data_IF_551804578195
#
_entry.id   IF_551804578195
#
_cell.length_a   1.000
_cell.length_b   1.000
_cell.length_c   1.000
_cell.angle_alpha   90.00
_cell.angle_beta   90.00
_cell.angle_gamma   90.00
#
_symmetry.space_group_name_H-M   'P 1'
#
loop_
_entity.id
_entity.type
_entity.pdbx_description
1 polymer ?
#
# COMPACT_ATOMS: atom_id res chain seq x y z
N UNK A 1 19.02 4.76 0.92
CA UNK A 1 17.72 4.32 1.02
C UNK A 1 17.12 3.06 1.96
N UNK A 2 15.86 3.53 2.11
CA UNK A 2 15.17 2.94 3.25
C UNK A 2 13.88 1.58 2.88
N UNK A 3 14.44 0.44 3.60
CA UNK A 3 13.82 -0.64 4.03
C UNK A 3 12.59 -0.30 5.15
N UNK A 4 11.78 -0.10 5.06
CA UNK A 4 10.55 -0.66 5.64
C UNK A 4 9.57 -2.01 5.53
N UNK A 5 10.05 -2.58 6.65
CA UNK A 5 8.97 -3.76 6.97
C UNK A 5 9.49 -4.50 8.53
N UNK A 6 8.38 -5.07 9.17
CA UNK A 6 8.50 -5.62 9.95
C UNK A 6 9.51 -7.31 9.95
N UNK A 7 9.25 -7.63 8.43
CA UNK A 7 10.25 -8.60 8.47
C UNK A 7 11.98 -8.52 8.30
N UNK A 8 12.48 -9.25 9.22
CA UNK A 8 13.68 -9.30 9.48
C UNK A 8 14.64 -9.80 8.74
N UNK A 9 14.12 -10.91 8.18
CA UNK A 9 14.81 -11.68 7.51
C UNK A 9 14.59 -11.12 5.91
N UNK A 10 13.56 -10.27 5.45
CA UNK A 10 13.70 -9.50 4.23
C UNK A 10 13.96 -8.30 4.44
N UNK A 11 14.54 -7.86 5.52
CA UNK A 11 15.13 -6.74 5.39
C UNK A 11 16.96 -6.96 5.45
N UNK A 12 17.37 -8.35 6.54
CA UNK A 12 18.84 -8.57 6.19
C UNK A 12 18.99 -9.28 4.28
N UNK A 13 17.97 -9.78 3.99
CA UNK A 13 18.27 -10.56 3.14
C UNK A 13 18.54 -9.22 1.75
N UNK A 14 17.43 -8.27 1.63
CA UNK A 14 18.07 -7.27 0.85
C UNK A 14 19.09 -6.20 1.09
N UNK A 15 19.57 -6.37 2.39
CA UNK A 15 20.20 -5.41 2.58
C UNK A 15 21.94 -6.31 2.11
N UNK A 16 21.82 -8.07 2.06
CA UNK A 16 23.29 -8.58 1.62
C UNK A 16 22.86 -8.20 -0.15
N UNK A 17 21.97 -8.17 -0.92
CA UNK A 17 21.95 -7.82 -1.85
C UNK A 17 22.52 -6.72 -2.60
N UNK A 18 22.03 -5.91 -1.30
CA UNK A 18 22.44 -4.45 -2.26
C UNK A 18 24.46 -4.59 -2.14
N UNK A 19 24.56 -4.94 -0.90
CA UNK A 19 26.05 -4.69 -0.54
C UNK A 19 26.53 -5.56 -1.61
N UNK A 20 25.91 -6.59 -1.80
CA UNK A 20 26.97 -7.60 -3.20
C UNK A 20 26.91 -6.55 -4.41
N UNK A 21 25.95 -5.28 -4.50
CA UNK A 21 26.10 -4.88 -5.66
C UNK A 21 24.54 -5.74 -6.78
N UNK A 22 24.11 -6.39 -6.40
CA UNK A 22 23.18 -7.37 -7.35
C UNK A 22 22.18 -6.23 -7.49
N UNK A 23 21.57 -5.73 -6.12
CA UNK A 23 20.47 -4.45 -6.55
C UNK A 23 21.05 -3.24 -6.82
N UNK A 24 20.96 -2.40 -7.60
CA UNK A 24 21.01 -0.81 -7.64
C UNK A 24 19.76 0.15 -6.97
N UNK A 25 19.71 0.03 -5.85
CA UNK A 25 19.06 1.38 -5.34
C UNK A 25 19.79 2.97 -5.27
N UNK A 26 18.83 4.10 -5.01
CA UNK A 26 19.67 5.43 -4.61
C UNK A 26 19.20 5.72 -3.50
N UNK A 27 19.49 6.80 -2.62
CA UNK A 27 19.52 7.02 -1.36
C UNK A 27 18.23 7.39 -1.23
N UNK A 28 16.91 8.12 -2.36
CA UNK A 28 15.90 8.13 -2.26
C UNK A 28 14.91 7.03 -2.22
N UNK A 29 15.57 5.73 -2.62
CA UNK A 29 14.52 5.03 -2.71
C UNK A 29 13.73 4.20 -1.55
N UNK A 30 12.91 3.87 -1.53
CA UNK A 30 12.20 3.20 -0.19
C UNK A 30 11.17 1.49 -0.63
N UNK A 31 11.61 0.85 -0.21
CA UNK A 31 10.95 -0.45 0.15
C UNK A 31 10.27 -0.18 1.16
N UNK A 32 9.10 -0.68 0.99
CA UNK A 32 7.43 -0.74 1.66
C UNK A 32 7.23 -2.47 1.62
N UNK A 33 6.96 -2.87 2.91
CA UNK A 33 6.68 -4.16 3.36
C UNK A 33 5.17 -3.97 4.09
N UNK A 34 4.27 -3.19 3.41
CA UNK A 34 2.96 -3.17 4.09
C UNK A 34 1.73 -3.77 3.62
N UNK A 35 1.61 -3.95 2.15
CA UNK A 35 0.64 -4.72 1.26
C UNK A 35 0.88 -6.20 1.16
N UNK A 36 -0.82 -6.74 1.59
CA UNK A 36 -0.40 -8.51 1.43
C UNK A 36 0.34 -8.75 0.09
N UNK A 37 1.06 -10.22 0.57
CA UNK A 37 2.23 -10.77 -0.77
C UNK A 37 2.53 -10.08 -1.58
N UNK A 38 2.78 -8.87 -1.73
CA UNK A 38 3.67 -7.57 -2.17
C UNK A 38 4.89 -6.86 -1.29
N UNK A 39 5.40 -6.92 -2.36
CA UNK A 39 6.45 -5.85 -1.86
C UNK A 39 6.49 -4.34 -2.75
N UNK A 40 6.71 -3.50 -1.89
CA UNK A 40 6.01 -2.08 -2.68
C UNK A 40 7.56 -1.21 -2.94
N UNK A 41 7.42 -0.79 -4.16
CA UNK A 41 9.04 0.30 -4.29
C UNK A 41 8.45 1.28 -4.95
N UNK A 42 9.22 2.48 -4.27
CA UNK A 42 8.80 4.03 -3.88
C UNK A 42 10.18 4.85 -3.97
N UNK A 43 9.33 6.03 -3.59
CA UNK A 43 10.80 7.12 -3.61
C UNK A 43 10.06 7.84 -2.02
N UNK A 44 11.49 8.07 -1.14
CA UNK A 44 10.86 9.36 -0.15
C UNK A 44 10.30 10.55 -0.63
N UNK A 45 10.41 10.87 -1.50
CA UNK A 45 9.71 12.27 -2.11
C UNK A 45 7.73 12.13 -2.20
N UNK A 46 7.78 10.47 -3.09
CA UNK A 46 6.47 9.83 -3.05
C UNK A 46 5.56 9.96 -2.03
N UNK A 47 6.40 8.81 -0.55
CA UNK A 47 5.96 8.90 0.60
C UNK A 47 5.32 9.91 1.09
N UNK A 48 6.29 10.75 1.67
CA UNK A 48 6.19 12.18 1.86
C UNK A 48 5.05 12.85 1.68
N UNK A 49 4.53 13.16 0.32
CA UNK A 49 3.47 13.37 -0.57
C UNK A 49 2.27 12.73 0.04
N UNK A 50 2.65 11.34 -0.17
CA UNK A 50 0.70 10.55 0.67
C UNK A 50 1.08 10.83 1.81
N UNK A 51 1.97 10.70 2.30
CA UNK A 51 1.95 11.23 3.73
C UNK A 51 1.29 12.27 4.68
N UNK A 52 1.62 13.49 3.70
CA UNK A 52 1.19 14.65 4.27
C UNK A 52 -0.40 14.70 3.71
N UNK A 53 -0.86 14.18 2.97
CA UNK A 53 -2.42 14.68 2.34
C UNK A 53 -3.66 13.93 3.46
N UNK A 54 -5.05 14.40 3.64
CA UNK A 54 -5.22 14.33 4.78
C UNK A 54 -5.98 13.36 4.60
N UNK A 55 -6.14 12.74 3.49
CA UNK A 55 -6.23 10.97 3.30
C UNK A 55 -5.52 10.14 3.11
N UNK A 56 -4.34 10.44 3.61
CA UNK A 56 -3.25 9.50 3.18
C UNK A 56 -3.34 8.38 3.07
N UNK A 57 -4.03 7.79 3.65
CA UNK A 57 -4.15 5.93 3.60
C UNK A 57 -4.89 5.52 2.18
N UNK A 58 -6.03 6.47 2.26
CA UNK A 58 -6.84 6.63 0.91
C UNK A 58 -5.83 6.37 -0.56
N UNK A 59 -4.85 7.49 0.08
CA UNK A 59 -3.99 7.88 -1.19
C UNK A 59 -3.32 6.94 -1.46
N UNK A 60 -2.66 6.55 -0.33
CA UNK A 60 -1.66 5.47 -0.48
C UNK A 60 -2.20 4.07 -1.13
N UNK A 61 -3.46 3.62 -0.60
CA UNK A 61 -4.02 2.64 -1.31
C UNK A 61 -4.61 2.67 -2.81
N UNK A 62 -4.72 4.11 -3.39
CA UNK A 62 -4.88 4.25 -4.83
C UNK A 62 -3.86 4.58 -5.66
N UNK A 63 -2.75 4.63 -4.91
CA UNK A 63 -1.43 5.08 -5.61
C UNK A 63 -0.85 3.94 -6.34
N UNK A 64 -0.33 4.16 -7.58
CA UNK A 64 0.30 3.11 -8.67
C UNK A 64 1.25 2.48 -8.38
N UNK A 65 1.90 2.26 -7.23
CA UNK A 65 3.28 2.15 -7.01
C UNK A 65 4.00 0.93 -7.55
N UNK A 66 4.69 1.02 -7.77
CA UNK A 66 5.40 -0.74 -8.38
C UNK A 66 5.24 -1.58 -7.02
N UNK A 67 4.88 -2.57 -7.40
CA UNK A 67 4.54 -4.27 -6.41
C UNK A 67 5.22 -4.96 -7.07
N UNK A 68 5.67 -5.83 -6.44
CA UNK A 68 6.70 -7.27 -6.75
C UNK A 68 5.61 -8.37 -5.33
N UNK A 69 5.38 -9.07 -6.32
CA UNK A 69 4.79 -10.17 -5.32
C UNK A 69 5.97 -10.77 -4.61
N UNK A 70 5.64 -11.25 -3.77
CA UNK A 70 6.59 -11.93 -2.26
C UNK A 70 7.09 -13.40 -2.70
N UNK A 71 6.79 -14.08 -3.89
CA UNK A 71 6.48 -15.40 -4.50
C UNK A 71 7.28 -15.37 -5.69
N UNK A 72 7.76 -13.59 -5.86
CA UNK A 72 8.57 -13.34 -7.24
C UNK A 72 10.23 -14.18 -7.39
N UNK A 73 10.40 -14.97 -8.76
CA UNK A 73 11.74 -15.51 -8.63
C UNK A 73 13.06 -14.21 -8.45
N UNK A 74 13.63 -14.23 -7.64
CA UNK A 74 14.84 -13.00 -7.55
C UNK A 74 15.68 -13.24 -8.85
N UNK A 75 15.53 -13.42 -9.87
CA UNK A 75 16.01 -13.12 -10.94
C UNK A 75 15.10 -12.23 -11.76
N UNK A 76 13.86 -12.61 -11.65
CA UNK A 76 12.75 -11.47 -12.11
C UNK A 76 12.54 -10.03 -11.40
N UNK A 77 12.59 -10.16 -9.78
CA UNK A 77 12.90 -9.00 -8.75
C UNK A 77 14.28 -8.13 -9.59
N UNK A 78 15.32 -8.85 -9.45
CA UNK A 78 16.89 -8.35 -9.76
C UNK A 78 16.32 -7.29 -11.28
N UNK A 79 16.14 -8.48 -12.38
CA UNK A 79 15.07 -7.78 -13.66
C UNK A 79 14.38 -6.59 -13.26
N UNK A 80 13.33 -6.61 -12.55
CA UNK A 80 12.33 -5.29 -12.49
C UNK A 80 12.97 -4.20 -11.98
N UNK A 81 13.76 -4.36 -11.16
CA UNK A 81 14.75 -3.49 -10.28
C UNK A 81 16.07 -2.34 -10.92
N UNK A 82 16.63 -3.70 -11.51
CA UNK A 82 17.72 -2.88 -12.96
C UNK A 82 17.05 -1.70 -13.26
N UNK A 83 15.63 -1.72 -14.18
CA UNK A 83 14.90 -0.75 -15.10
C UNK A 83 14.39 0.54 -14.66
N UNK A 84 14.32 0.47 -13.45
CA UNK A 84 14.17 1.83 -12.44
C UNK A 84 12.61 2.22 -12.74
N UNK A 85 11.86 1.67 -13.71
CA UNK A 85 10.55 2.14 -14.01
C UNK A 85 9.56 2.61 -12.83
N UNK A 86 9.65 2.16 -11.67
CA UNK A 86 8.85 3.27 -10.89
C UNK A 86 8.86 4.95 -11.16
N UNK A 87 10.44 5.24 -11.38
CA UNK A 87 10.98 6.81 -11.02
C UNK A 87 10.42 7.39 -12.15
N UNK A 88 9.65 6.38 -13.24
CA UNK A 88 9.48 7.34 -14.85
C UNK A 88 7.29 7.62 -14.79
N UNK A 89 7.07 6.70 -13.62
CA UNK A 89 5.94 6.41 -13.78
C UNK A 89 4.94 7.36 -13.21
N UNK A 90 5.44 8.15 -12.98
CA UNK A 90 4.88 9.66 -12.26
C UNK A 90 3.55 10.52 -13.08
N UNK A 91 3.47 10.29 -14.30
CA UNK A 91 2.39 10.81 -15.39
C UNK A 91 1.41 10.61 -15.55
N UNK A 92 1.06 9.08 -15.26
CA UNK A 92 -0.08 8.67 -16.40
C UNK A 92 -1.05 7.56 -14.83
N UNK A 93 -1.01 8.79 -13.93
CA UNK A 93 -2.23 8.09 -13.02
C UNK A 93 -3.31 7.93 -13.37
N UNK A 94 -3.99 7.01 -13.91
CA UNK A 94 -5.24 6.72 -14.17
C UNK A 94 -5.53 6.97 -12.77
N UNK A 95 -6.33 8.09 -12.30
CA UNK A 95 -7.39 8.21 -11.23
C UNK A 95 -8.32 7.00 -10.79
N UNK A 96 -7.80 5.93 -10.18
CA UNK A 96 -8.84 5.28 -9.37
C UNK A 96 -9.17 5.77 -8.35
N UNK A 97 -10.62 6.22 -8.94
CA UNK A 97 -11.30 6.82 -7.26
C UNK A 97 -12.13 6.00 -6.68
N UNK A 98 -12.02 6.33 -5.37
CA UNK A 98 -13.45 5.47 -4.79
C UNK A 98 -14.59 6.56 -4.75
N UNK A 99 -15.96 6.26 -5.21
CA UNK A 99 -17.27 7.12 -4.83
C UNK A 99 -17.57 7.58 -3.74
N UNK A 100 -18.04 7.95 -3.25
CA UNK A 100 -18.57 8.48 -1.97
C UNK A 100 -18.71 7.00 -1.03
N UNK A 101 -20.14 6.39 -1.81
CA UNK A 101 -20.03 5.36 -0.87
C UNK A 101 -19.32 4.63 -0.52
N UNK A 102 -18.35 4.13 -1.58
CA UNK A 102 -17.05 3.13 -1.42
C UNK A 102 -16.31 4.20 -0.49
N UNK A 103 -16.14 5.24 -0.34
CA UNK A 103 -15.09 6.14 0.53
C UNK A 103 -15.53 5.87 1.98
N UNK A 104 -17.04 5.77 2.10
CA UNK A 104 -17.92 5.69 3.75
C UNK A 104 -17.68 4.36 3.88
N UNK A 105 -17.44 3.25 3.44
CA UNK A 105 -17.20 1.95 3.75
C UNK A 105 -16.02 1.93 3.98
N UNK A 106 -14.72 2.48 2.88
CA UNK A 106 -13.58 2.45 3.43
C UNK A 106 -13.21 3.01 4.73
N UNK A 107 -13.85 4.08 5.36
CA UNK A 107 -14.02 4.91 6.54
C UNK A 107 -14.32 4.52 7.58
N UNK A 108 -15.67 3.95 7.59
CA UNK A 108 -15.85 2.61 8.72
C UNK A 108 -15.17 1.33 8.73
N UNK A 109 -14.31 0.82 8.22
CA UNK A 109 -13.81 -0.29 8.02
C UNK A 109 -12.24 0.02 8.95
N UNK A 110 -11.93 1.41 8.53
CA UNK A 110 -10.61 1.74 8.99
C UNK A 110 -10.90 2.19 10.54
N UNK A 111 -11.76 2.75 10.91
CA UNK A 111 -12.77 3.36 11.90
C UNK A 111 -13.54 2.14 12.58
N UNK A 112 -13.36 0.98 12.33
CA UNK A 112 -14.24 -0.21 13.01
C UNK A 112 -13.90 -0.68 14.38
N UNK A 113 -12.58 -0.41 14.90
CA UNK A 113 -11.92 -0.31 16.23
C UNK A 113 -12.67 1.04 17.08
N UNK A 114 -13.44 1.58 16.81
CA UNK A 114 -14.19 2.76 17.24
C UNK A 114 -15.60 2.77 17.37
N UNK A 115 -16.36 2.24 16.48
CA UNK A 115 -17.72 2.68 16.28
C UNK A 115 -18.16 1.30 15.20
N UNK A 116 -18.82 0.08 15.92
CA UNK A 116 -19.52 -1.00 15.05
C UNK A 116 -20.75 -0.60 14.48
N UNK A 117 -21.33 0.64 14.78
CA UNK A 117 -22.38 0.81 14.13
C UNK A 117 -22.29 2.02 12.96
N UNK A 118 -22.42 1.79 11.54
CA UNK A 118 -22.64 2.78 11.04
C UNK A 118 -22.89 2.64 9.71
N UNK A 119 -23.25 2.07 9.09
CA UNK A 119 -23.62 1.26 7.74
C UNK A 119 -25.19 0.78 7.78
N UNK A 120 -25.68 0.73 9.07
CA UNK A 120 -27.66 0.08 8.80
C UNK A 120 -28.34 1.59 8.43
N UNK A 121 -27.48 3.25 8.99
CA UNK A 121 -28.59 3.95 8.55
C UNK A 121 -28.77 4.82 6.88
N UNK A 122 -28.32 3.96 5.82
CA UNK A 122 -28.14 4.59 4.84
C UNK A 122 -29.26 4.29 3.94
N UNK A 123 -29.84 3.45 3.94
CA UNK A 123 -31.52 2.96 3.33
C UNK A 123 -30.98 2.24 2.50
N UNK A 124 -29.44 1.64 2.20
CA UNK A 124 -29.11 1.00 1.58
C UNK A 124 -29.72 -0.68 1.65
N UNK A 125 -29.85 -1.47 0.57
CA UNK A 125 -30.39 -2.99 0.63
C UNK A 125 -28.88 -3.10 0.75
N UNK A 126 -29.08 -4.33 1.69
CA UNK A 126 -27.59 -5.68 1.51
C UNK A 126 -26.57 -5.67 0.16
N UNK A 127 -27.62 -5.79 -0.70
CA UNK A 127 -26.85 -6.23 -2.33
C UNK A 127 -26.23 -5.45 -2.16
N UNK A 128 -26.88 -4.01 -2.82
CA UNK A 128 -26.63 -2.56 -2.92
C UNK A 128 -25.00 -2.21 -1.78
N UNK A 129 -25.02 -2.82 -0.68
CA UNK A 129 -23.60 -2.31 0.19
C UNK A 129 -22.95 -3.56 -0.20
N UNK A 130 -23.62 -4.90 -0.46
CA UNK A 130 -22.07 -5.93 -0.96
C UNK A 130 -21.77 -5.80 -2.40
N UNK A 131 -21.80 -4.62 -3.70
CA UNK A 131 -21.38 -4.59 -4.20
C UNK A 131 -20.57 -3.22 -4.12
N UNK A 132 -20.64 -2.29 -3.06
CA UNK A 132 -19.77 -1.32 -3.27
C UNK A 132 -18.55 -1.76 -2.55
N UNK A 133 -19.10 -2.57 -1.32
CA UNK A 133 -17.55 -3.39 -0.81
C UNK A 133 -16.84 -4.03 -1.90
N UNK A 134 -17.32 -5.15 -2.90
CA UNK A 134 -16.63 -5.50 -3.51
C UNK A 134 -15.69 -4.40 -4.82
N UNK A 135 -16.45 -3.56 -5.43
CA UNK A 135 -15.86 -2.67 -6.16
C UNK A 135 -14.82 -1.63 -5.86
N UNK A 136 -15.37 -1.58 -4.18
CA UNK A 136 -13.89 -0.57 -3.52
C UNK A 136 -12.63 -1.91 -3.22
N UNK A 137 -12.82 -2.59 -2.81
CA UNK A 137 -11.90 -3.94 -2.58
C UNK A 137 -11.20 -4.18 -4.17
N UNK A 138 -11.98 -3.94 -4.96
CA UNK A 138 -11.27 -4.62 -6.30
C UNK A 138 -10.42 -3.18 -6.65
N UNK A 139 -10.46 -2.09 -6.47
CA UNK A 139 -9.66 -0.41 -6.53
C UNK A 139 -8.74 -0.39 -5.79
N UNK A 140 -8.73 -1.09 -4.70
CA UNK A 140 -7.84 -0.64 -3.65
C UNK A 140 -6.82 -1.92 -3.53
N UNK A 141 -7.32 -2.57 -5.05
CA UNK A 141 -6.12 -4.02 -5.06
C UNK A 141 -6.32 -4.89 -3.60
N UNK A 142 -7.73 -5.28 -2.56
CA UNK A 142 -7.44 -5.85 -1.63
C UNK A 142 -8.07 -7.14 -2.31
N UNK A 143 -8.30 -8.30 -1.52
CA UNK A 143 -8.78 -9.61 -2.04
C UNK A 143 -9.83 -9.52 -0.76
N UNK A 144 -9.78 -9.02 0.47
CA UNK A 144 -10.67 -8.91 1.60
C UNK A 144 -10.43 -7.96 2.37
N UNK A 145 -11.72 -7.48 3.38
CA UNK A 145 -11.52 -6.64 4.01
C UNK A 145 -10.46 -6.99 5.71
N UNK A 146 -10.38 -8.18 6.06
CA UNK A 146 -9.09 -8.76 6.55
C UNK A 146 -8.26 -8.04 6.17
N UNK A 147 -7.85 -8.08 5.35
CA UNK A 147 -6.52 -8.02 4.33
C UNK A 147 -6.18 -6.52 4.52
N UNK A 148 -7.29 -5.76 4.09
CA UNK A 148 -7.40 -4.29 4.16
C UNK A 148 -7.10 -3.78 5.26
N UNK A 149 -7.81 -4.70 6.54
CA UNK A 149 -7.69 -4.41 7.89
C UNK A 149 -5.92 -4.16 8.40
N UNK A 150 -5.50 -5.46 7.92
CA UNK A 150 -4.05 -5.38 8.33
C UNK A 150 -3.09 -4.48 7.87
N UNK A 151 -2.93 -4.48 6.25
CA UNK A 151 -2.37 -3.20 5.37
C UNK A 151 -2.63 -1.88 6.22
N UNK A 152 -4.32 -1.47 6.94
CA UNK A 152 -4.40 -0.63 7.33
C UNK A 152 -3.28 -0.51 8.83
N UNK A 153 -3.37 -1.27 9.65
CA UNK A 153 -2.48 -1.59 11.05
C UNK A 153 -1.48 -1.61 10.75
N UNK A 154 -0.72 -2.12 9.29
CA UNK A 154 0.71 -2.07 9.77
C UNK A 154 1.27 -0.78 8.85
N UNK A 155 0.37 0.14 8.11
CA UNK A 155 0.42 1.54 7.79
C UNK A 155 0.34 2.73 9.16
N UNK A 156 -0.59 2.40 9.76
CA UNK A 156 -1.02 2.98 11.25
C UNK A 156 0.36 2.85 12.15
N UNK A 157 1.13 1.40 12.29
CA UNK A 157 2.06 1.13 12.91
C UNK A 157 3.51 2.08 11.85
N UNK A 158 3.68 1.82 11.05
CA UNK A 158 4.28 3.33 10.30
C UNK A 158 4.63 3.97 10.29
N UNK A 159 3.10 4.75 10.72
CA UNK A 159 3.13 6.54 10.76
C UNK A 159 3.26 7.11 12.03
N UNK A 160 2.78 5.96 13.23
CA UNK A 160 3.50 6.62 14.57
C UNK A 160 4.68 5.99 15.08
N UNK A 161 5.96 5.42 13.76
CA UNK A 161 6.84 5.09 14.48
C UNK A 161 8.09 6.49 14.42
N UNK A 162 8.33 7.08 15.47
CA UNK A 162 9.13 7.79 16.00
C UNK A 162 10.34 7.86 14.76
N UNK A 163 10.51 8.96 14.39
CA UNK A 163 11.26 9.39 13.69
C UNK A 163 12.97 9.52 14.57
N UNK A 164 13.87 8.38 14.18
CA UNK A 164 15.03 7.86 14.65
C UNK A 164 16.06 8.55 13.24
#
# INVERSE_FOLDING_TARGET
MHIITEDVFLKNGLQTFIKQKEILMDNNDVILDFDNNFIIITTLSTLNRIIKNDNAFECYLLHSFLKIKKDTKLTEIFHTLKYKSWRNKQCQEYRITLTRKERMLLSHIISADKKKSMLIHSGLDIKTVSTHKYNMLRKVNQPSIATLTQVHNRWENFRNQPAN
#
